data_IF_363994859192
#
_entry.id   IF_363994859192
#
_cell.length_a   1.000
_cell.length_b   1.000
_cell.length_c   1.000
_cell.angle_alpha   90.00
_cell.angle_beta   90.00
_cell.angle_gamma   90.00
#
_symmetry.space_group_name_H-M   'P 1'
#
loop_
_entity.id
_entity.type
_entity.pdbx_description
1 polymer ?
#
# COMPACT_ATOMS: atom_id res chain seq x y z
N UNK A 1 1.80 -11.33 -37.71
CA UNK A 1 1.11 -9.99 -37.70
C UNK A 1 -0.16 -9.71 -36.75
N UNK A 2 -1.28 -10.54 -36.87
CA UNK A 2 -2.33 -10.64 -35.66
C UNK A 2 -1.63 -10.93 -34.11
N UNK A 3 -1.00 -12.34 -34.20
CA UNK A 3 0.14 -13.08 -33.17
C UNK A 3 0.83 -11.97 -31.97
N UNK A 4 1.69 -11.32 -33.17
CA UNK A 4 2.78 -10.20 -32.53
C UNK A 4 2.06 -9.21 -32.08
N UNK A 5 0.95 -8.59 -32.58
CA UNK A 5 0.44 -7.84 -31.79
C UNK A 5 -0.25 -7.82 -30.29
N UNK A 6 -1.03 -9.18 -30.79
CA UNK A 6 -1.47 -9.55 -28.95
C UNK A 6 -0.20 -10.04 -27.87
N UNK A 7 0.58 -10.41 -28.51
CA UNK A 7 1.88 -10.71 -27.71
C UNK A 7 2.69 -9.78 -26.97
N UNK A 8 2.75 -8.37 -27.67
CA UNK A 8 3.40 -7.21 -27.61
C UNK A 8 2.22 -6.49 -26.38
N UNK A 9 1.11 -6.75 -26.85
CA UNK A 9 0.04 -6.12 -26.04
C UNK A 9 0.04 -6.83 -24.62
N UNK A 10 0.51 -7.74 -24.44
CA UNK A 10 0.14 -8.79 -23.36
C UNK A 10 1.18 -8.35 -22.50
N UNK A 11 2.64 -8.78 -22.99
CA UNK A 11 3.91 -7.97 -22.15
C UNK A 11 3.54 -6.80 -22.12
N UNK A 12 3.58 -5.33 -22.67
CA UNK A 12 3.08 -4.44 -22.11
C UNK A 12 2.26 -4.31 -20.77
N UNK A 13 1.22 -4.92 -20.98
CA UNK A 13 0.60 -4.87 -19.69
C UNK A 13 0.83 -5.31 -18.29
N UNK A 14 1.76 -6.64 -18.73
CA UNK A 14 2.47 -7.28 -17.43
C UNK A 14 3.24 -6.35 -16.96
N UNK A 15 3.66 -5.60 -17.81
CA UNK A 15 4.88 -4.68 -17.18
C UNK A 15 4.51 -3.42 -16.99
N UNK A 16 2.96 -2.99 -17.10
CA UNK A 16 2.16 -1.97 -16.48
C UNK A 16 2.22 -2.68 -15.73
N UNK A 17 1.24 -3.72 -15.17
CA UNK A 17 1.00 -3.96 -13.50
C UNK A 17 2.25 -4.65 -12.69
N UNK A 18 3.26 -4.72 -13.01
CA UNK A 18 4.38 -5.13 -12.42
C UNK A 18 4.76 -3.56 -11.64
N UNK A 19 4.47 -2.77 -12.80
CA UNK A 19 5.76 -1.31 -12.47
C UNK A 19 4.49 -0.51 -11.12
N UNK A 20 3.19 -0.57 -11.44
CA UNK A 20 1.86 0.08 -10.72
C UNK A 20 2.34 -1.50 -8.99
N UNK A 21 2.54 -2.47 -9.26
CA UNK A 21 2.71 -3.11 -7.89
C UNK A 21 3.88 -2.24 -7.07
N UNK A 22 5.17 -2.47 -8.09
CA UNK A 22 6.11 -1.87 -7.48
C UNK A 22 5.69 -0.27 -6.57
N UNK A 23 5.38 0.56 -7.66
CA UNK A 23 4.83 1.60 -7.05
C UNK A 23 3.62 1.91 -5.54
N UNK A 24 3.18 1.10 -6.07
CA UNK A 24 1.92 0.39 -4.96
C UNK A 24 2.81 0.49 -3.65
N UNK A 25 3.76 -0.56 -3.79
CA UNK A 25 4.63 -0.76 -2.38
C UNK A 25 5.31 0.18 -1.60
N UNK A 26 5.78 1.21 -2.53
CA UNK A 26 7.09 2.05 -2.70
C UNK A 26 6.22 3.60 -1.67
N UNK A 27 4.85 3.64 -2.34
CA UNK A 27 4.14 4.74 -1.75
C UNK A 27 3.60 3.94 -0.68
N UNK A 28 3.19 3.09 -0.46
CA UNK A 28 2.37 2.81 1.55
C UNK A 28 3.47 2.84 2.18
N UNK A 29 4.71 2.34 1.85
CA UNK A 29 6.18 2.56 2.91
C UNK A 29 6.35 3.44 3.10
N UNK A 30 6.67 4.68 1.93
CA UNK A 30 6.73 6.47 2.41
C UNK A 30 5.52 6.60 3.05
N UNK A 31 4.18 6.61 2.63
CA UNK A 31 2.97 7.26 3.67
C UNK A 31 3.20 6.95 4.67
N UNK A 32 3.11 5.28 5.07
CA UNK A 32 3.06 5.10 6.32
C UNK A 32 4.39 5.60 7.31
N UNK A 33 5.63 5.25 6.87
CA UNK A 33 6.74 5.98 7.80
C UNK A 33 6.54 7.24 8.15
N UNK A 34 5.87 8.45 6.98
CA UNK A 34 6.05 9.53 7.21
C UNK A 34 4.43 9.88 8.34
N UNK A 35 3.33 9.25 8.27
CA UNK A 35 2.19 8.92 8.96
C UNK A 35 2.96 8.78 10.57
N UNK A 36 3.98 7.68 10.71
CA UNK A 36 4.61 7.24 11.63
C UNK A 36 5.54 8.32 13.02
N UNK A 37 6.26 9.24 11.67
CA UNK A 37 7.50 10.18 12.02
C UNK A 37 6.02 11.27 12.45
N UNK A 38 5.43 11.51 12.03
CA UNK A 38 4.24 12.87 12.75
C UNK A 38 4.09 12.78 13.93
N UNK A 39 4.68 14.06 14.88
CA UNK A 39 4.50 14.77 16.15
C UNK A 39 3.50 14.28 16.82
N UNK A 40 1.98 14.74 15.77
CA UNK A 40 0.59 14.16 16.14
C UNK A 40 0.39 12.67 16.25
N UNK A 41 1.03 11.81 15.39
CA UNK A 41 1.44 10.45 16.17
C UNK A 41 1.94 9.92 17.13
N UNK A 42 2.71 10.15 17.41
CA UNK A 42 3.89 10.12 18.85
C UNK A 42 3.05 9.85 19.90
N UNK A 43 1.83 10.43 19.93
CA UNK A 43 1.05 10.69 21.35
C UNK A 43 -0.14 9.74 20.97
N UNK A 44 -0.15 8.95 19.95
CA UNK A 44 -1.66 8.38 19.40
C UNK A 44 -1.15 6.73 19.56
N UNK A 45 0.06 6.65 19.51
CA UNK A 45 0.87 5.02 19.27
C UNK A 45 2.19 5.14 20.43
N UNK A 46 2.59 3.86 20.81
CA UNK A 46 3.23 3.63 21.51
C UNK A 46 4.28 3.34 20.52
N UNK A 47 5.57 4.10 21.27
CA UNK A 47 6.84 4.53 20.61
C UNK A 47 7.40 3.00 19.95
N UNK A 48 7.35 1.87 20.70
CA UNK A 48 7.51 0.44 20.02
C UNK A 48 7.04 -0.18 19.08
N UNK A 49 6.09 0.48 18.96
CA UNK A 49 4.62 0.03 17.69
C UNK A 49 5.11 0.84 16.38
N UNK A 50 5.38 1.89 16.78
CA UNK A 50 5.63 3.48 15.60
C UNK A 50 6.98 2.99 15.33
N UNK A 51 8.14 2.32 16.03
CA UNK A 51 9.59 2.32 15.70
C UNK A 51 9.34 1.03 15.26
N UNK A 52 8.40 -0.23 15.38
CA UNK A 52 8.32 -1.47 14.39
C UNK A 52 8.05 -0.73 13.04
N UNK A 53 6.77 -0.01 13.03
CA UNK A 53 6.55 0.32 11.46
C UNK A 53 7.50 1.17 11.01
N UNK A 54 8.43 1.93 11.16
CA UNK A 54 9.41 2.55 10.42
C UNK A 54 10.44 1.72 9.95
N UNK A 55 10.99 0.45 11.17
CA UNK A 55 11.76 -0.36 10.55
C UNK A 55 11.08 -0.82 9.41
N UNK A 56 10.05 -1.84 9.57
CA UNK A 56 9.39 -2.17 8.20
C UNK A 56 9.35 -1.62 7.03
N UNK A 57 8.77 -0.33 7.34
CA UNK A 57 8.70 0.43 5.94
C UNK A 57 10.17 0.70 5.26
N UNK A 58 11.19 0.89 6.49
CA UNK A 58 12.52 0.90 5.50
C UNK A 58 13.24 -0.22 5.50
N UNK A 59 13.15 -1.07 5.65
CA UNK A 59 13.08 -2.86 4.87
C UNK A 59 12.48 -3.23 3.94
N UNK A 60 11.18 -2.69 3.23
CA UNK A 60 10.53 -3.05 2.32
C UNK A 60 11.16 -1.89 1.09
N UNK A 61 11.89 -0.75 1.82
CA UNK A 61 11.95 0.11 0.85
C UNK A 61 13.33 -0.14 0.38
N UNK A 62 13.90 -0.71 1.17
CA UNK A 62 15.66 -1.81 1.17
C UNK A 62 15.34 -2.78 0.00
N UNK A 63 14.01 -3.80 0.27
CA UNK A 63 14.09 -4.51 -0.69
C UNK A 63 13.83 -4.64 -1.89
N UNK A 64 13.10 -2.82 -2.13
CA UNK A 64 12.40 -2.42 -3.63
C UNK A 64 14.03 -1.89 -4.35
N UNK A 65 14.84 -1.76 -3.53
CA UNK A 65 16.02 -1.02 -4.44
C UNK A 65 16.75 -2.24 -4.64
N UNK A 66 16.93 -2.98 -3.57
CA UNK A 66 17.78 -4.42 -3.96
C UNK A 66 16.69 -4.88 -5.22
N UNK A 67 15.53 -4.92 -5.65
CA UNK A 67 14.71 -5.86 -5.96
C UNK A 67 13.66 -5.10 -7.05
N UNK A 68 14.43 -4.21 -7.81
CA UNK A 68 13.64 -3.43 -8.66
C UNK A 68 13.28 -4.16 -10.00
N UNK A 69 13.65 -5.12 -10.66
CA UNK A 69 13.00 -6.59 -11.37
C UNK A 69 12.12 -7.67 -10.81
N UNK A 70 11.85 -7.41 -9.77
CA UNK A 70 11.21 -8.19 -9.53
C UNK A 70 9.55 -8.57 -10.17
N UNK A 71 9.38 -9.45 -9.77
CA UNK A 71 7.97 -9.69 -10.58
C UNK A 71 6.74 -9.47 -9.57
N UNK A 72 5.46 -9.11 -10.56
CA UNK A 72 4.56 -8.62 -9.88
C UNK A 72 4.34 -9.06 -8.58
N UNK A 73 4.13 -10.14 -8.42
CA UNK A 73 3.63 -11.62 -6.78
C UNK A 73 4.09 -11.17 -5.46
N UNK A 74 5.27 -10.52 -6.34
CA UNK A 74 6.56 -10.58 -4.85
C UNK A 74 6.43 -8.96 -4.49
N UNK A 75 6.25 -8.00 -5.74
CA UNK A 75 6.24 -7.03 -4.80
C UNK A 75 4.67 -6.72 -4.00
N UNK A 76 3.68 -7.58 -4.92
CA UNK A 76 2.41 -7.72 -3.76
C UNK A 76 2.68 -8.17 -2.43
N UNK A 77 3.42 -9.75 -3.09
CA UNK A 77 3.45 -10.22 -1.25
C UNK A 77 4.21 -9.22 0.09
N UNK A 78 5.02 -8.79 -0.73
CA UNK A 78 5.93 -7.22 0.24
C UNK A 78 5.11 -6.56 0.49
N UNK A 79 3.61 -5.88 -0.34
CA UNK A 79 3.39 -4.89 0.23
C UNK A 79 1.92 -5.77 1.49
N UNK A 80 1.46 -6.98 1.08
CA UNK A 80 0.92 -7.64 1.75
C UNK A 80 1.56 -7.80 3.31
N UNK A 81 2.77 -8.19 3.46
CA UNK A 81 3.54 -8.22 4.53
C UNK A 81 3.36 -6.68 5.07
N UNK A 82 3.76 -5.41 4.78
CA UNK A 82 3.89 -4.44 5.27
C UNK A 82 2.44 -3.93 5.97
N UNK A 83 1.40 -4.49 4.81
CA UNK A 83 -0.08 -3.82 5.40
C UNK A 83 0.12 -4.89 6.67
N UNK A 84 -0.01 -5.80 6.93
CA UNK A 84 -0.35 -6.65 7.98
C UNK A 84 0.18 -6.21 9.23
N UNK A 85 1.51 -5.59 9.07
CA UNK A 85 1.95 -4.76 10.61
C UNK A 85 1.88 -3.61 10.78
N UNK A 86 1.24 -2.87 9.72
CA UNK A 86 0.39 -1.42 9.73
C UNK A 86 -1.01 -1.51 10.38
N UNK A 87 -1.91 -2.56 9.69
CA UNK A 87 -2.82 -2.76 10.13
C UNK A 87 -3.60 -2.37 11.48
N UNK A 88 -2.84 -3.22 12.19
CA UNK A 88 -2.97 -2.97 14.26
C UNK A 88 -3.04 -1.38 14.55
N UNK A 89 -1.69 -0.87 13.86
CA UNK A 89 -2.08 0.99 13.93
C UNK A 89 -2.50 1.54 14.06
N UNK A 90 -2.99 1.00 12.44
CA UNK A 90 -4.42 1.81 11.58
C UNK A 90 -5.19 2.07 12.52
N UNK A 91 -5.81 0.67 13.02
CA UNK A 91 -7.00 0.33 13.57
C UNK A 91 -7.23 1.18 15.01
N UNK A 92 -5.89 1.74 15.63
CA UNK A 92 -6.19 2.05 17.07
C UNK A 92 -5.80 3.66 17.16
N UNK A 93 -5.13 3.76 15.85
CA UNK A 93 -5.06 5.45 15.54
C UNK A 93 -7.00 6.14 14.62
N UNK A 94 -7.25 5.47 14.37
CA UNK A 94 -8.76 5.62 13.68
C UNK A 94 -9.76 5.48 15.32
N UNK A 95 -9.28 4.77 15.97
CA UNK A 95 -9.74 4.44 17.17
C UNK A 95 -9.99 5.77 18.29
N UNK A 96 -8.51 6.22 18.21
CA UNK A 96 -8.09 6.96 18.99
C UNK A 96 -8.69 8.75 18.40
N UNK A 97 -9.71 8.74 17.07
CA UNK A 97 -9.98 9.74 16.89
C UNK A 97 -8.52 10.52 16.34
N UNK A 98 -7.50 9.76 15.47
CA UNK A 98 -6.57 9.93 14.55
C UNK A 98 -6.95 9.60 13.37
N UNK A 99 -7.41 10.40 12.28
CA UNK A 99 -7.45 10.30 10.55
C UNK A 99 -5.88 11.00 10.39
N UNK A 100 -5.59 9.84 9.94
CA UNK A 100 -3.91 10.14 9.17
C UNK A 100 -4.53 11.16 8.09
N UNK A 101 -3.69 12.47 8.15
CA UNK A 101 -4.04 13.30 7.08
C UNK A 101 -2.22 12.99 6.05
N UNK A 102 -2.87 11.97 5.04
CA UNK A 102 -1.86 11.51 4.02
C UNK A 102 -2.81 9.99 3.96
N UNK A 103 -3.41 10.31 2.88
CA UNK A 103 -4.34 9.57 2.13
C UNK A 103 -3.85 7.78 2.60
N UNK A 104 -4.67 7.24 3.43
CA UNK A 104 -4.08 5.72 3.70
C UNK A 104 -4.69 5.55 1.95
N UNK A 105 -4.19 4.21 1.74
CA UNK A 105 -4.18 3.78 0.31
C UNK A 105 -5.77 2.66 0.82
N UNK A 106 -6.96 3.14 0.69
CA UNK A 106 -8.05 2.46 1.03
C UNK A 106 -7.90 1.32 -0.33
N UNK A 107 -7.01 0.09 0.34
CA UNK A 107 -7.36 -1.37 -0.20
C UNK A 107 -8.33 -1.80 0.28
N UNK A 108 -9.28 -1.57 -0.38
CA UNK A 108 -10.87 -1.86 0.35
C UNK A 108 -10.96 -3.58 0.02
N UNK A 109 -10.57 -4.39 1.35
CA UNK A 109 -10.75 -5.85 1.50
C UNK A 109 -12.71 -6.34 1.29
N UNK A 110 -12.49 -6.72 0.17
CA UNK A 110 -13.68 -7.34 -0.74
C UNK A 110 -14.73 -7.66 0.53
N UNK A 111 -16.10 -6.66 0.23
CA UNK A 111 -17.13 -7.11 1.34
C UNK A 111 -18.22 -5.90 0.85
N UNK A 112 -19.21 -6.72 -0.16
CA UNK A 112 -20.35 -5.67 -0.92
C UNK A 112 -21.30 -4.89 -0.34
N UNK A 113 -21.69 -3.97 -0.55
CA UNK A 113 -23.44 -2.78 -0.48
C UNK A 113 -23.04 -2.49 -1.84
N UNK A 114 -24.58 -2.31 -2.33
CA UNK A 114 -24.71 -1.18 -3.65
C UNK A 114 -24.82 -0.18 -3.17
N UNK A 115 -23.93 1.02 -3.40
CA UNK A 115 -23.95 2.30 -3.45
C UNK A 115 -25.55 2.41 -4.70
N UNK A 116 -26.98 2.56 -3.75
CA UNK A 116 -27.79 2.58 -4.40
C UNK A 116 -28.12 3.71 -5.72
N UNK A 117 -28.49 2.98 -7.15
CA UNK A 117 -29.26 3.70 -7.88
C UNK A 117 -30.30 4.86 -7.47
N UNK A 118 -29.73 6.39 -6.91
CA UNK A 118 -30.86 7.19 -6.77
C UNK A 118 -30.72 7.90 -8.38
N UNK A 119 -31.08 7.31 -9.28
CA UNK A 119 -32.17 8.52 -10.09
C UNK A 119 -33.44 9.66 -9.53
N UNK A 120 -32.97 10.68 -10.05
CA UNK A 120 -34.40 11.25 -10.45
C UNK A 120 -34.51 12.62 -11.08
N UNK A 121 -34.74 13.00 -11.88
CA UNK A 121 -35.27 14.12 -12.69
C UNK A 121 -33.97 15.25 -13.27
#
# INVERSE_FOLDING_TARGET
MVSEAEKYKNEDEAQKQRIGAKNALESYAYNMKSTMEDDKMKNKVSEDARKTVIDKCAEAVDWLDKNQTAEKDEFEYQHKKLEKVCQPIITKLYQAGGTPEGGMPSGMPGGGMPVGFAGTT
#
